data_IF_479359703191
#
_entry.id   IF_479359703191
#
_cell.length_a   1.000
_cell.length_b   1.000
_cell.length_c   1.000
_cell.angle_alpha   90.00
_cell.angle_beta   90.00
_cell.angle_gamma   90.00
#
_symmetry.space_group_name_H-M   'P 1'
#
loop_
_entity.id
_entity.type
_entity.pdbx_description
1 polymer ?
#
# COMPACT_ATOMS: atom_id res chain seq x y z
N UNK A 1 14.14 4.44 -19.97
CA UNK A 1 14.59 5.36 -18.48
C UNK A 1 14.10 4.05 -17.80
N UNK A 2 14.54 3.85 -16.67
CA UNK A 2 14.81 2.89 -15.51
C UNK A 2 13.48 2.87 -14.68
N UNK A 3 12.28 2.32 -14.40
CA UNK A 3 11.22 2.14 -13.71
C UNK A 3 12.02 2.53 -12.58
N UNK A 4 11.15 3.07 -11.99
CA UNK A 4 11.33 3.17 -10.23
C UNK A 4 9.80 3.50 -9.51
N UNK A 5 9.85 2.79 -8.39
CA UNK A 5 8.65 2.24 -7.60
C UNK A 5 8.40 3.49 -6.75
N UNK A 6 6.86 2.77 -6.39
CA UNK A 6 6.62 1.43 -6.40
C UNK A 6 6.08 0.99 -7.71
N UNK A 7 6.30 -0.23 -8.27
CA UNK A 7 6.10 -1.22 -8.81
C UNK A 7 4.63 -1.79 -8.99
N UNK A 8 3.85 -1.09 -7.73
CA UNK A 8 2.91 -1.67 -7.35
C UNK A 8 1.32 -0.54 -6.67
N UNK A 9 0.59 -0.66 -6.70
CA UNK A 9 -0.28 0.52 -6.31
C UNK A 9 -1.03 -0.22 -5.34
N UNK A 10 -1.71 0.29 -4.48
CA UNK A 10 -3.01 -0.18 -3.56
C UNK A 10 -3.94 0.98 -3.63
N UNK A 11 -5.30 0.45 -3.96
CA UNK A 11 -6.89 1.41 -3.62
C UNK A 11 -7.26 1.06 -2.52
N UNK A 12 -7.46 1.45 -1.31
CA UNK A 12 -8.35 1.11 -0.25
C UNK A 12 -9.72 1.42 -0.33
N UNK A 13 -10.46 0.79 -0.52
CA UNK A 13 -12.05 1.44 -0.69
C UNK A 13 -13.24 0.63 0.34
N UNK A 14 -13.88 1.09 1.20
CA UNK A 14 -15.11 0.39 1.91
C UNK A 14 -14.72 -0.62 2.20
N UNK A 15 -13.81 -0.56 3.30
CA UNK A 15 -12.90 -2.27 3.83
C UNK A 15 -12.86 -3.13 2.67
N UNK A 16 -12.41 -2.58 1.38
CA UNK A 16 -11.52 -3.50 0.38
C UNK A 16 -10.71 -2.59 -0.14
N UNK A 17 -9.63 -3.51 -0.32
CA UNK A 17 -8.36 -3.16 -1.28
C UNK A 17 -7.80 -3.95 -2.52
N UNK A 18 -8.15 -3.08 -3.27
CA UNK A 18 -7.55 -3.41 -4.76
C UNK A 18 -5.82 -3.32 -4.79
N UNK A 19 -5.59 -4.43 -5.03
CA UNK A 19 -3.94 -4.68 -5.19
C UNK A 19 -3.39 -4.82 -6.91
N UNK A 20 -2.65 -3.75 -7.39
CA UNK A 20 -2.20 -4.05 -8.41
C UNK A 20 -0.87 -3.84 -8.87
N UNK A 21 -0.85 -4.74 -9.98
CA UNK A 21 1.01 -4.45 -10.62
C UNK A 21 1.01 -4.16 -11.86
N UNK A 22 2.03 -3.55 -12.69
CA UNK A 22 2.63 -3.33 -14.12
C UNK A 22 1.98 -4.38 -14.81
N UNK A 23 2.15 -5.78 -14.69
CA UNK A 23 1.45 -6.74 -14.93
C UNK A 23 0.15 -7.12 -15.26
N UNK A 24 -0.76 -6.80 -13.68
CA UNK A 24 -2.10 -6.85 -13.64
C UNK A 24 -2.97 -5.55 -13.44
N UNK A 25 -2.86 -4.92 -14.30
CA UNK A 25 -3.65 -3.55 -14.36
C UNK A 25 -5.17 -3.70 -13.84
N UNK A 26 -6.06 -4.88 -13.71
CA UNK A 26 -7.09 -4.81 -13.89
C UNK A 26 -7.16 -4.74 -11.97
N UNK A 27 -6.81 -5.55 -11.41
CA UNK A 27 -5.66 -6.02 -10.12
C UNK A 27 -6.66 -6.68 -9.22
N UNK A 28 -6.55 -6.83 -8.20
CA UNK A 28 -6.79 -7.96 -7.26
C UNK A 28 -7.54 -6.96 -6.18
N UNK A 29 -8.73 -7.59 -6.40
CA UNK A 29 -9.40 -6.94 -4.87
C UNK A 29 -9.91 -8.01 -3.90
N UNK A 30 -9.82 -7.51 -2.73
CA UNK A 30 -9.56 -8.52 -1.61
C UNK A 30 -10.46 -7.67 -0.80
N UNK A 31 -11.13 -8.68 0.64
CA UNK A 31 -11.48 -8.00 1.55
C UNK A 31 -10.55 -7.85 2.73
N UNK A 32 -10.50 -6.97 3.35
CA UNK A 32 -9.24 -6.26 4.36
C UNK A 32 -10.13 -5.77 5.66
N UNK A 33 -9.71 -6.15 6.62
CA UNK A 33 -9.51 -5.71 7.99
C UNK A 33 -8.68 -4.72 8.40
N UNK A 34 -9.49 -4.01 8.95
CA UNK A 34 -8.61 -2.60 10.14
C UNK A 34 -8.13 -3.21 11.48
N UNK A 35 -6.73 -3.51 11.16
CA UNK A 35 -6.05 -3.52 12.59
C UNK A 35 -6.09 -2.39 13.74
N UNK A 36 -6.33 -2.85 15.07
CA UNK A 36 -5.92 -1.69 16.20
C UNK A 36 -4.33 -1.19 15.92
N UNK A 37 -4.40 0.32 15.64
CA UNK A 37 -2.56 0.11 16.00
C UNK A 37 -2.65 1.56 16.53
N UNK A 38 -1.21 2.35 17.11
CA UNK A 38 -1.28 3.48 17.72
C UNK A 38 -2.00 4.42 16.69
N UNK A 39 -1.62 5.91 17.24
CA UNK A 39 -3.25 6.47 17.09
C UNK A 39 -2.59 7.16 15.40
N UNK A 40 -0.97 6.89 14.68
CA UNK A 40 -0.37 7.69 13.75
C UNK A 40 -0.62 6.73 12.77
N UNK A 41 -0.54 5.29 12.90
CA UNK A 41 -0.60 3.96 11.94
C UNK A 41 -1.94 3.25 11.76
N UNK A 42 -2.10 3.35 10.21
CA UNK A 42 -3.29 2.06 9.65
C UNK A 42 -2.81 0.78 9.35
N UNK A 43 -2.74 0.10 10.06
CA UNK A 43 -3.00 -1.47 9.14
C UNK A 43 -3.83 -2.08 8.93
N UNK A 44 -4.20 -2.58 7.71
CA UNK A 44 -4.69 -3.14 7.59
C UNK A 44 -4.64 -4.89 7.11
N UNK A 45 -5.08 -5.68 7.33
CA UNK A 45 -4.72 -7.29 7.03
C UNK A 45 -6.04 -7.80 6.65
N UNK A 46 -5.26 -8.64 5.63
CA UNK A 46 -6.01 -9.64 4.31
C UNK A 46 -5.66 -10.83 3.60
N UNK A 47 -6.25 -11.51 2.83
CA UNK A 47 -5.62 -12.45 2.12
C UNK A 47 -5.40 -12.26 0.58
N UNK A 48 -4.58 -12.46 -0.32
CA UNK A 48 -4.44 -12.23 -1.64
C UNK A 48 -3.85 -13.56 -1.90
N UNK A 49 -4.63 -14.32 -2.77
CA UNK A 49 -4.16 -15.44 -3.35
C UNK A 49 -4.11 -16.68 -2.68
N UNK A 50 -4.01 -16.65 -1.47
CA UNK A 50 -3.83 -17.88 -0.51
C UNK A 50 -2.45 -17.25 0.35
N UNK A 51 -1.93 -16.20 0.00
CA UNK A 51 -0.89 -15.06 0.65
C UNK A 51 -1.61 -14.24 1.75
N UNK A 52 -0.77 -14.09 3.11
CA UNK A 52 -1.36 -13.05 4.00
C UNK A 52 -1.06 -11.88 3.43
N UNK A 53 -1.94 -10.86 3.52
CA UNK A 53 -1.38 -9.53 3.29
C UNK A 53 -1.52 -8.62 4.18
N UNK A 54 -1.06 -7.74 4.44
CA UNK A 54 -0.44 -6.81 5.48
C UNK A 54 0.28 -5.48 5.03
N UNK A 55 -0.96 -4.32 4.94
CA UNK A 55 -0.35 -3.00 5.03
C UNK A 55 -0.87 -2.38 6.17
N UNK A 56 0.60 -1.62 6.24
CA UNK A 56 0.91 -0.63 6.99
C UNK A 56 0.85 0.46 6.86
N UNK A 57 0.54 1.54 7.14
CA UNK A 57 0.68 3.25 6.49
C UNK A 57 1.02 3.94 7.66
N UNK A 58 2.31 4.72 7.74
CA UNK A 58 1.91 5.64 8.69
C UNK A 58 2.74 6.89 8.84
N UNK A 59 1.83 8.01 9.53
CA UNK A 59 2.22 9.29 8.83
C UNK A 59 3.25 9.63 9.32
N UNK A 60 4.44 9.65 8.31
CA UNK A 60 6.05 10.07 8.06
C UNK A 60 5.88 10.54 6.76
N UNK A 61 7.02 10.87 6.72
CA UNK A 61 7.32 12.18 5.17
C UNK A 61 8.25 10.97 4.48
N UNK A 62 7.48 10.71 3.50
CA UNK A 62 7.98 9.50 2.48
C UNK A 62 8.14 9.93 1.22
N UNK A 63 9.57 9.68 0.29
CA UNK A 63 10.07 10.74 -0.96
C UNK A 63 10.23 9.31 -1.93
N UNK A 64 9.45 9.44 -2.88
CA UNK A 64 9.75 8.39 -4.15
C UNK A 64 10.99 8.39 -4.16
N UNK A 65 12.17 9.60 -4.27
CA UNK A 65 13.77 9.48 -4.13
C UNK A 65 14.07 9.52 -5.88
N UNK A 66 12.52 9.96 -6.48
CA UNK A 66 12.87 9.99 -7.86
C UNK A 66 12.52 11.83 -8.12
N UNK A 67 10.81 11.67 -7.56
CA UNK A 67 10.83 13.20 -8.23
C UNK A 67 10.71 13.71 -6.56
N UNK A 68 11.15 15.34 -6.44
CA UNK A 68 10.33 16.01 -5.23
C UNK A 68 9.11 15.90 -4.47
N UNK A 69 8.68 14.56 -4.64
CA UNK A 69 7.29 15.18 -3.95
C UNK A 69 7.63 14.23 -2.73
N UNK A 70 7.73 14.55 -1.90
CA UNK A 70 6.87 14.95 -0.17
C UNK A 70 5.44 14.10 -0.36
N UNK A 71 5.36 13.07 0.07
CA UNK A 71 3.94 12.18 0.53
C UNK A 71 4.15 12.05 1.83
N UNK A 72 3.16 12.57 2.74
CA UNK A 72 2.81 12.54 3.85
C UNK A 72 2.78 11.09 4.58
N UNK A 73 2.54 10.18 3.86
CA UNK A 73 2.72 8.91 4.20
C UNK A 73 3.44 8.06 3.93
N UNK A 74 4.28 7.07 4.73
CA UNK A 74 4.66 5.91 4.11
C UNK A 74 4.11 4.27 4.36
N UNK A 75 3.66 3.77 3.23
CA UNK A 75 3.50 2.41 3.00
C UNK A 75 4.57 1.70 3.27
N UNK A 76 4.27 0.36 4.20
CA UNK A 76 4.89 -1.16 4.00
C UNK A 76 3.89 -2.11 3.39
N UNK A 77 3.95 -2.51 2.72
CA UNK A 77 3.10 -3.98 2.33
C UNK A 77 3.76 -4.98 2.48
N UNK A 78 3.25 -6.07 3.33
CA UNK A 78 4.07 -7.52 3.63
C UNK A 78 2.84 -7.97 2.84
N UNK A 79 3.71 -9.34 1.81
CA UNK A 79 3.01 -10.05 1.26
C UNK A 79 3.33 -11.05 1.48
N UNK A 80 3.24 -12.05 1.95
CA UNK A 80 3.77 -13.68 2.53
C UNK A 80 5.25 -13.20 2.87
N UNK A 81 5.98 -13.36 2.40
CA UNK A 81 7.44 -13.63 2.40
C UNK A 81 8.22 -11.91 1.95
N UNK A 82 7.39 -11.56 0.96
CA UNK A 82 8.06 -9.95 0.17
C UNK A 82 6.94 -8.78 1.12
N UNK A 83 8.12 -7.75 1.08
CA UNK A 83 8.23 -6.63 1.93
C UNK A 83 8.34 -5.38 1.24
N UNK A 84 7.04 -4.75 0.87
CA UNK A 84 7.25 -3.79 -0.44
C UNK A 84 7.24 -2.30 0.59
N UNK A 85 8.54 -1.45 -0.01
CA UNK A 85 7.86 -0.07 0.25
C UNK A 85 7.72 0.67 -0.17
N UNK A 86 6.77 1.46 -0.21
CA UNK A 86 6.55 3.23 -1.02
C UNK A 86 5.63 3.45 -0.48
N UNK A 87 5.27 4.94 -0.64
CA UNK A 87 4.74 6.18 -0.31
C UNK A 87 3.28 6.20 -0.72
N UNK A 88 2.43 6.66 0.53
CA UNK A 88 0.42 6.53 0.37
C UNK A 88 0.54 8.37 0.26
N UNK A 89 -0.90 8.54 -0.10
CA UNK A 89 -1.28 9.64 -0.14
C UNK A 89 -2.98 9.58 -0.09
N UNK A 90 -3.64 10.21 0.69
CA UNK A 90 -5.02 10.31 0.72
C UNK A 90 -5.75 10.88 -0.90
N UNK A 91 -6.67 9.81 -1.29
CA UNK A 91 -6.90 10.39 -3.06
C UNK A 91 -8.13 11.20 -2.20
N UNK A 92 -7.82 12.57 -2.69
CA UNK A 92 -9.07 13.45 -1.91
C UNK A 92 -10.26 13.46 -3.13
N UNK A 93 -11.36 13.52 -2.45
CA UNK A 93 -12.78 13.06 -3.40
C UNK A 93 -12.38 14.48 -4.28
#
# INVERSE_FOLDING_TARGET
MLGTEPFWAIHVSEGKLRYMTPEDQEGRQIEIQREQTERDELALSGTLEGEALTLSVTEEPCSDGMSDRSYPFAATLRLGKATLRGCARPTEP
#
